data_IF_833143161062
#
_entry.id   IF_833143161062
#
_cell.length_a   1.000
_cell.length_b   1.000
_cell.length_c   1.000
_cell.angle_alpha   90.00
_cell.angle_beta   90.00
_cell.angle_gamma   90.00
#
_symmetry.space_group_name_H-M   'P 1'
#
loop_
_entity.id
_entity.type
_entity.pdbx_description
1 polymer ?
#
# COMPACT_ATOMS: atom_id res chain seq x y z
N UNK A 1 -10.35 -13.97 -6.26
CA UNK A 1 -10.14 -12.81 -5.31
C UNK A 1 -9.15 -11.61 -6.14
N UNK A 2 -9.17 -10.62 -5.99
CA UNK A 2 -8.01 -9.94 -5.96
C UNK A 2 -7.18 -9.44 -4.78
N UNK A 3 -6.13 -9.87 -4.79
CA UNK A 3 -5.28 -9.39 -3.33
C UNK A 3 -4.45 -8.24 -3.38
N UNK A 4 -4.05 -7.48 -2.76
CA UNK A 4 -3.96 -5.85 -2.84
C UNK A 4 -3.17 -5.93 -1.77
N UNK A 5 -1.71 -5.30 -2.00
CA UNK A 5 -1.03 -4.78 -0.82
C UNK A 5 -0.63 -3.33 -0.55
N UNK A 6 -1.03 -3.02 0.29
CA UNK A 6 -0.93 -0.99 0.59
C UNK A 6 0.62 -0.92 1.17
N UNK A 7 1.52 -0.23 1.00
CA UNK A 7 2.63 0.15 1.49
C UNK A 7 1.97 1.61 1.68
N UNK A 8 2.01 1.84 3.00
CA UNK A 8 1.61 3.17 3.68
C UNK A 8 2.30 3.57 4.83
N UNK A 9 3.08 4.47 5.25
CA UNK A 9 3.52 5.10 6.50
C UNK A 9 2.91 5.24 7.57
N UNK A 10 1.95 5.47 7.12
CA UNK A 10 0.72 5.92 8.60
C UNK A 10 -0.21 4.74 8.71
N UNK A 11 -0.25 4.09 9.63
CA UNK A 11 -1.25 3.06 9.51
C UNK A 11 -2.58 3.42 10.07
N UNK A 12 -2.86 4.28 10.36
CA UNK A 12 -4.19 4.82 10.08
C UNK A 12 -4.76 5.22 8.97
N UNK A 13 -4.11 5.51 7.94
CA UNK A 13 -4.47 5.66 7.02
C UNK A 13 -3.98 4.39 6.14
N UNK A 14 -3.29 3.60 6.08
CA UNK A 14 -3.80 2.03 5.65
C UNK A 14 -4.74 1.59 6.23
N UNK A 15 -5.37 1.79 7.51
CA UNK A 15 -6.12 1.02 7.84
C UNK A 15 -7.39 1.55 7.25
N UNK A 16 -8.03 2.65 6.65
CA UNK A 16 -8.66 3.18 6.05
C UNK A 16 -9.13 2.92 4.74
N UNK A 17 -7.89 2.38 4.26
CA UNK A 17 -7.56 1.85 2.74
C UNK A 17 -8.22 0.82 2.73
N UNK A 18 -7.44 -0.05 3.26
CA UNK A 18 -7.79 -1.26 3.53
C UNK A 18 -9.32 -1.77 4.33
N UNK A 19 -9.94 -0.83 5.14
CA UNK A 19 -11.52 -1.57 5.01
C UNK A 19 -11.95 -1.32 4.06
N UNK A 20 -11.91 -0.09 3.41
CA UNK A 20 -12.67 0.56 1.62
C UNK A 20 -12.61 -0.65 0.78
N UNK A 21 -11.41 -1.02 0.87
CA UNK A 21 -11.20 -1.96 -0.26
C UNK A 21 -11.97 -3.31 -0.45
N UNK A 22 -11.81 -3.49 1.47
CA UNK A 22 -12.35 -4.92 1.42
C UNK A 22 -13.83 -5.38 1.72
N UNK A 23 -14.26 -3.92 2.06
CA UNK A 23 -15.87 -3.96 1.68
C UNK A 23 -15.79 -3.57 -0.11
N UNK A 24 -15.22 -3.35 -0.95
CA UNK A 24 -15.15 -3.76 -2.37
C UNK A 24 -15.12 -5.15 -2.88
N UNK A 25 -14.88 -5.98 -1.85
CA UNK A 25 -14.33 -7.64 -2.05
C UNK A 25 -13.22 -7.83 -2.35
N UNK A 26 -12.09 -6.99 -1.78
CA UNK A 26 -10.67 -7.48 -2.40
C UNK A 26 -10.11 -7.90 -1.23
N UNK A 27 -9.20 -8.77 -1.00
CA UNK A 27 -8.43 -9.34 -0.26
C UNK A 27 -7.17 -8.24 0.24
N UNK A 28 -6.67 -7.58 1.45
CA UNK A 28 -6.42 -6.59 1.24
C UNK A 28 -4.96 -6.76 2.75
N UNK A 29 -3.88 -6.44 2.46
CA UNK A 29 -2.26 -6.33 3.17
C UNK A 29 -2.22 -4.89 3.27
N UNK A 30 -1.65 -4.61 4.38
CA UNK A 30 -1.20 -3.39 4.68
C UNK A 30 0.49 -3.90 5.10
N UNK A 31 1.02 -2.55 5.01
CA UNK A 31 2.30 -2.88 5.62
C UNK A 31 3.28 -1.18 5.34
N UNK A 32 3.64 -1.18 6.64
CA UNK A 32 4.25 0.52 6.54
C UNK A 32 5.51 0.77 6.44
N UNK A 33 6.46 -0.04 6.61
CA UNK A 33 7.85 -0.03 5.99
C UNK A 33 7.94 -0.29 4.11
N UNK A 34 8.43 0.85 3.59
CA UNK A 34 9.04 0.86 2.62
C UNK A 34 9.61 -0.60 1.73
N UNK A 35 10.62 -0.71 2.70
CA UNK A 35 11.72 -2.16 2.24
C UNK A 35 10.87 -3.32 2.69
N UNK A 36 10.39 -3.24 3.50
CA UNK A 36 9.66 -4.84 3.81
C UNK A 36 8.24 -4.73 2.65
N UNK A 37 7.09 -3.73 2.32
CA UNK A 37 6.78 -3.72 1.51
C UNK A 37 7.40 -4.29 0.47
N UNK A 38 7.88 -4.04 -0.46
CA UNK A 38 8.63 -4.21 -1.83
C UNK A 38 9.55 -5.77 -1.66
N UNK A 39 9.81 -6.21 -0.55
CA UNK A 39 10.11 -7.17 -0.38
C UNK A 39 9.18 -8.35 -0.53
N UNK A 40 7.67 -7.62 0.29
CA UNK A 40 6.21 -8.95 0.05
C UNK A 40 5.99 -8.73 -1.12
N UNK A 41 6.33 -7.78 -2.06
CA UNK A 41 5.49 -7.50 -3.09
C UNK A 41 6.03 -8.52 -4.00
N UNK A 42 7.68 -8.23 -3.80
CA UNK A 42 8.04 -9.56 -4.49
C UNK A 42 8.06 -11.07 -4.33
N UNK A 43 7.98 -11.39 -3.53
CA UNK A 43 7.97 -12.41 -2.70
C UNK A 43 6.76 -13.30 -2.61
N UNK A 44 5.68 -12.49 -2.75
CA UNK A 44 3.87 -13.20 -2.94
C UNK A 44 3.52 -12.65 -3.99
N UNK A 45 2.70 -13.23 -4.69
CA UNK A 45 1.42 -12.21 -6.12
C UNK A 45 0.63 -11.95 -5.49
N UNK A 46 0.85 -10.12 -5.58
CA UNK A 46 -0.58 -9.58 -5.83
C UNK A 46 -0.87 -8.87 -6.85
N UNK A 47 -2.62 -9.04 -7.20
CA UNK A 47 -2.68 -8.15 -8.26
C UNK A 47 -2.50 -6.60 -8.47
N UNK A 48 -2.03 -6.16 -7.32
CA UNK A 48 -2.51 -4.94 -7.16
C UNK A 48 -1.74 -4.02 -6.36
N UNK A 49 -0.51 -3.27 -6.12
CA UNK A 49 0.15 -2.42 -5.01
C UNK A 49 -0.07 -0.75 -4.76
N UNK A 50 -0.26 -0.65 -3.68
CA UNK A 50 -0.77 0.82 -3.79
C UNK A 50 0.65 1.49 -2.85
N UNK A 51 1.20 2.03 -3.24
CA UNK A 51 2.15 2.58 -2.54
C UNK A 51 2.07 3.98 -2.46
N UNK A 52 2.08 4.36 -1.18
CA UNK A 52 1.68 6.00 -0.77
C UNK A 52 3.03 6.07 0.80
N UNK A 53 3.84 6.46 0.04
CA UNK A 53 5.14 7.19 0.98
C UNK A 53 5.11 8.30 1.18
N UNK A 54 5.94 9.23 2.25
CA UNK A 54 6.19 10.46 2.60
C UNK A 54 7.36 10.63 2.55
N UNK A 55 8.24 11.12 1.33
CA UNK A 55 9.54 11.19 1.33
C UNK A 55 9.99 12.74 1.63
N UNK A 56 10.41 13.23 2.46
CA UNK A 56 10.68 15.14 3.22
C UNK A 56 11.35 15.44 2.09
N UNK A 57 12.28 14.54 1.02
CA UNK A 57 13.25 15.73 -0.10
C UNK A 57 12.61 15.87 -0.90
N UNK A 58 10.86 14.82 -1.58
CA UNK A 58 10.55 14.91 -2.72
C UNK A 58 9.25 16.43 -2.31
N UNK A 59 9.99 18.11 -2.53
CA UNK A 59 8.74 18.54 -1.93
C UNK A 59 7.68 18.62 -3.16
N UNK A 60 6.56 19.21 -2.35
CA UNK A 60 5.36 19.44 -3.05
C UNK A 60 4.96 18.05 -3.96
N UNK A 61 5.72 17.05 -4.09
CA UNK A 61 5.51 15.93 -5.53
C UNK A 61 4.54 15.01 -4.61
N UNK A 62 3.17 14.89 -5.74
CA UNK A 62 2.93 13.71 -5.44
C UNK A 62 3.41 12.09 -4.80
N UNK A 63 3.07 11.51 -3.73
CA UNK A 63 3.73 10.81 -3.54
C UNK A 63 3.17 9.06 -3.81
N UNK A 64 1.65 9.35 -3.84
CA UNK A 64 1.03 8.30 -4.20
C UNK A 64 0.87 7.61 -5.62
N UNK A 65 1.54 6.55 -5.36
CA UNK A 65 1.48 6.13 -6.54
C UNK A 65 0.87 4.54 -6.75
N UNK A 66 0.21 4.30 -8.19
CA UNK A 66 -0.71 2.11 -7.96
C UNK A 66 -0.28 1.45 -8.89
N UNK A 67 0.52 0.46 -8.79
CA UNK A 67 1.34 -0.15 -9.83
C UNK A 67 0.40 -1.74 -9.62
#
# INVERSE_FOLDING_TARGET
MSKILIIEDEEAIADLEKDYLELSGFEVETETRGDVGLKRALESEYDLFILDLMLPEMDGLDRKSVV
#
